data_IF_410351641140
#
_entry.id   IF_410351641140
#
_cell.length_a   1.000
_cell.length_b   1.000
_cell.length_c   1.000
_cell.angle_alpha   90.00
_cell.angle_beta   90.00
_cell.angle_gamma   90.00
#
_symmetry.space_group_name_H-M   'P 1'
#
loop_
_entity.id
_entity.type
_entity.pdbx_description
1 polymer ?
#
# COMPACT_ATOMS: atom_id res chain seq x y z
N UNK A 1 -1.05 45.44 -39.71
CA UNK A 1 -0.47 46.38 -38.09
C UNK A 1 -0.36 44.81 -37.39
N UNK A 2 1.40 44.48 -36.90
CA UNK A 2 1.43 43.31 -36.28
C UNK A 2 1.45 43.67 -34.64
N UNK A 3 0.14 43.70 -34.18
CA UNK A 3 0.10 43.99 -32.58
C UNK A 3 1.13 42.53 -31.87
N UNK A 4 2.31 43.09 -31.57
CA UNK A 4 3.42 41.82 -30.80
C UNK A 4 2.48 41.73 -29.13
N UNK A 5 2.02 40.95 -28.86
CA UNK A 5 0.60 40.71 -27.75
C UNK A 5 1.64 39.68 -26.86
N UNK A 6 3.01 39.71 -26.55
CA UNK A 6 3.63 38.28 -26.28
C UNK A 6 3.86 38.24 -24.77
N UNK A 7 3.44 39.88 -23.78
CA UNK A 7 4.00 39.49 -22.61
C UNK A 7 2.96 39.69 -21.59
N UNK A 8 1.55 40.21 -21.47
CA UNK A 8 0.26 40.15 -20.81
C UNK A 8 -0.27 38.80 -21.00
N UNK A 9 -0.54 37.87 -21.86
CA UNK A 9 -1.29 37.36 -22.23
C UNK A 9 -0.72 35.55 -21.63
N UNK A 10 0.74 35.75 -21.49
CA UNK A 10 1.92 34.70 -21.41
C UNK A 10 1.83 34.70 -19.68
N UNK A 11 1.70 35.81 -19.11
CA UNK A 11 1.37 36.50 -17.67
C UNK A 11 0.27 35.43 -17.16
N UNK A 12 -1.07 36.03 -18.04
CA UNK A 12 -2.68 35.39 -17.64
C UNK A 12 -2.23 34.02 -17.66
N UNK A 13 -2.01 33.52 -18.86
CA UNK A 13 -1.80 32.09 -19.05
C UNK A 13 -1.16 30.96 -17.59
N UNK A 14 0.10 31.40 -17.05
CA UNK A 14 0.97 31.45 -16.17
C UNK A 14 -0.06 31.52 -14.91
N UNK A 15 -0.55 32.48 -14.85
CA UNK A 15 -1.63 32.91 -13.53
C UNK A 15 -2.32 31.69 -13.44
N UNK A 16 -2.98 31.09 -14.15
CA UNK A 16 -3.94 29.92 -14.59
C UNK A 16 -3.75 28.35 -14.58
N UNK A 17 -2.06 28.74 -15.03
CA UNK A 17 -1.67 27.22 -15.13
C UNK A 17 -0.82 26.69 -13.50
N UNK A 18 -0.14 27.77 -12.81
CA UNK A 18 -0.34 27.77 -11.23
C UNK A 18 -1.12 27.59 -10.68
N UNK A 19 -2.08 26.27 -10.73
CA UNK A 19 -2.42 25.52 -9.99
C UNK A 19 -2.47 25.20 -8.45
N UNK A 20 -3.87 25.82 -8.05
CA UNK A 20 -3.52 26.00 -6.72
C UNK A 20 -2.72 24.73 -5.44
N UNK A 21 -1.72 25.26 -4.77
CA UNK A 21 -0.90 24.08 -4.22
C UNK A 21 -1.95 23.97 -3.20
N UNK A 22 -2.73 22.69 -3.35
CA UNK A 22 -3.86 22.21 -2.15
C UNK A 22 -3.42 22.10 -1.25
N UNK A 23 -4.21 22.45 0.27
CA UNK A 23 -3.52 22.38 1.28
C UNK A 23 -3.57 21.04 1.97
N UNK A 24 -2.76 20.13 1.39
CA UNK A 24 -2.87 18.77 1.77
C UNK A 24 -2.61 18.38 3.15
N UNK A 25 -3.95 18.12 3.88
CA UNK A 25 -3.81 17.34 4.69
C UNK A 25 -3.17 16.37 5.72
N UNK A 26 -2.90 16.82 6.84
CA UNK A 26 -1.38 15.62 6.86
C UNK A 26 -2.10 14.29 7.10
N UNK A 27 -3.02 14.09 7.02
CA UNK A 27 -3.71 12.71 7.16
C UNK A 27 -4.31 12.23 5.42
N UNK A 28 -4.25 12.73 4.43
CA UNK A 28 -3.97 12.57 3.09
C UNK A 28 -2.44 12.31 2.70
N UNK A 29 -1.24 13.05 3.37
CA UNK A 29 0.48 12.82 3.06
C UNK A 29 0.23 11.03 3.77
N UNK A 30 -0.12 11.20 4.91
CA UNK A 30 0.18 9.77 5.40
C UNK A 30 -0.95 8.62 4.64
N UNK A 31 -1.81 8.95 4.24
CA UNK A 31 -2.23 7.84 3.21
C UNK A 31 -1.60 7.57 1.92
N UNK A 32 -1.56 8.32 1.60
CA UNK A 32 -0.83 9.02 0.11
C UNK A 32 0.60 8.01 0.24
N UNK A 33 1.59 8.17 1.32
CA UNK A 33 2.43 7.21 1.83
C UNK A 33 2.51 6.13 2.42
N UNK A 34 1.75 5.58 2.78
CA UNK A 34 0.89 4.22 3.39
C UNK A 34 0.56 3.51 1.96
N UNK A 35 0.11 4.37 0.55
CA UNK A 35 -0.10 3.56 -0.43
C UNK A 35 1.19 3.30 -1.56
N UNK A 36 1.78 4.69 -1.28
CA UNK A 36 3.27 4.27 -2.43
C UNK A 36 3.80 2.87 -1.46
N UNK A 37 3.91 2.71 -0.10
CA UNK A 37 4.79 1.25 0.52
C UNK A 37 4.29 0.39 0.22
N UNK A 38 2.61 0.52 0.67
CA UNK A 38 1.73 -0.64 -0.20
C UNK A 38 1.69 -1.30 -1.67
N UNK A 39 2.06 -0.08 -2.43
CA UNK A 39 2.47 -0.66 -3.77
C UNK A 39 3.84 -1.34 -4.17
N UNK A 40 4.88 -0.50 -3.34
CA UNK A 40 6.12 -0.98 -3.18
C UNK A 40 6.14 -2.19 -2.75
N UNK A 41 5.55 -2.69 -1.73
CA UNK A 41 5.72 -4.03 -0.90
C UNK A 41 4.82 -4.93 -2.24
N UNK A 42 3.86 -4.88 -2.94
CA UNK A 42 3.18 -5.93 -3.53
C UNK A 42 4.09 -5.65 -4.93
N UNK A 43 5.06 -4.63 -5.76
CA UNK A 43 5.53 -5.20 -6.48
C UNK A 43 7.02 -5.65 -6.38
N UNK A 44 6.98 -5.14 -5.38
CA UNK A 44 8.74 -6.13 -4.93
C UNK A 44 8.40 -7.86 -4.27
N UNK A 45 7.22 -8.05 -3.79
CA UNK A 45 7.05 -9.44 -3.94
C UNK A 45 5.87 -9.87 -4.99
N UNK A 46 5.80 -9.51 -6.04
CA UNK A 46 5.46 -9.72 -7.80
C UNK A 46 5.66 -11.08 -7.60
N UNK A 47 7.51 -11.24 -7.49
CA UNK A 47 8.39 -12.25 -8.01
C UNK A 47 7.67 -13.42 -7.63
N UNK A 48 7.49 -14.71 -8.64
CA UNK A 48 6.99 -15.86 -8.24
C UNK A 48 8.30 -17.24 -7.44
N UNK A 49 7.88 -17.51 -6.54
CA UNK A 49 8.80 -18.24 -5.69
C UNK A 49 7.92 -19.63 -6.39
N UNK A 50 8.66 -20.76 -6.63
CA UNK A 50 8.69 -22.43 -6.77
C UNK A 50 8.44 -22.79 -5.13
N UNK A 51 7.96 -23.53 -5.07
CA UNK A 51 7.02 -23.95 -3.79
C UNK A 51 7.47 -25.83 -3.49
N UNK A 52 8.02 -26.41 -3.42
CA UNK A 52 8.26 -28.38 -3.35
C UNK A 52 7.60 -28.14 -2.14
N UNK A 53 6.83 -29.43 -2.25
CA UNK A 53 5.86 -29.97 -0.33
C UNK A 53 5.90 -31.12 -0.77
N UNK A 54 6.68 -32.12 -0.38
CA UNK A 54 6.84 -33.41 -0.32
C UNK A 54 6.77 -33.61 -2.30
N UNK A 55 5.83 -33.90 -2.84
CA UNK A 55 5.67 -34.07 -4.38
C UNK A 55 4.75 -33.14 -5.29
N UNK A 56 4.31 -32.48 -4.86
CA UNK A 56 3.83 -31.40 -5.12
C UNK A 56 4.95 -29.91 -5.15
N UNK A 57 4.52 -29.74 -6.61
CA UNK A 57 5.85 -28.44 -7.19
C UNK A 57 4.47 -27.31 -7.54
N UNK A 58 4.48 -26.31 -6.97
CA UNK A 58 3.63 -25.05 -7.20
C UNK A 58 4.66 -23.63 -7.33
N UNK A 59 4.13 -23.12 -7.68
CA UNK A 59 3.94 -21.50 -8.06
C UNK A 59 3.73 -20.69 -8.02
N UNK A 60 4.04 -19.93 -6.64
CA UNK A 60 3.30 -18.67 -6.23
C UNK A 60 3.98 -17.74 -6.13
N UNK A 61 3.26 -16.10 -6.13
CA UNK A 61 3.96 -15.12 -5.66
C UNK A 61 4.11 -15.17 -4.25
N UNK A 62 5.15 -14.56 -3.83
CA UNK A 62 5.99 -14.12 -2.70
C UNK A 62 4.65 -13.84 -1.86
N UNK A 63 3.63 -12.44 -2.41
CA UNK A 63 2.94 -12.16 -1.73
C UNK A 63 1.86 -12.90 -1.42
N UNK A 64 1.52 -13.86 -1.65
CA UNK A 64 0.64 -15.15 -1.30
C UNK A 64 1.14 -16.01 -0.27
N UNK A 65 1.74 -16.10 -0.83
CA UNK A 65 2.83 -16.76 0.68
C UNK A 65 2.90 -16.16 2.08
N UNK A 66 3.18 -14.57 1.86
CA UNK A 66 3.14 -13.55 3.26
C UNK A 66 1.73 -13.75 3.80
N UNK A 67 0.90 -13.67 2.85
CA UNK A 67 -0.54 -13.21 3.92
C UNK A 67 -0.97 -15.08 3.90
N UNK A 68 -0.95 -16.11 3.28
CA UNK A 68 -1.33 -16.95 3.95
C UNK A 68 -0.68 -17.82 5.38
N UNK A 69 0.63 -17.77 5.29
CA UNK A 69 1.73 -17.38 6.44
C UNK A 69 1.09 -16.64 7.42
N UNK A 70 0.79 -15.21 6.99
CA UNK A 70 0.48 -14.54 8.32
C UNK A 70 -0.94 -14.79 9.28
N UNK A 71 -1.98 -15.29 7.98
CA UNK A 71 -3.02 -15.79 8.25
C UNK A 71 -3.23 -17.23 9.13
N UNK A 72 -2.06 -18.13 8.50
CA UNK A 72 -1.96 -19.01 9.43
C UNK A 72 -1.54 -19.04 10.99
N UNK A 73 -1.26 -17.97 11.02
CA UNK A 73 0.32 -17.56 12.52
C UNK A 73 -1.33 -17.12 13.11
N UNK A 74 -1.85 -16.43 12.40
CA UNK A 74 -3.10 -15.87 13.49
C UNK A 74 -4.07 -16.50 13.85
N UNK A 75 -4.26 -17.41 13.00
CA UNK A 75 -5.53 -18.27 13.29
C UNK A 75 -4.67 -19.30 14.45
N UNK A 76 -4.01 -20.09 14.49
CA UNK A 76 -3.11 -20.80 15.39
C UNK A 76 -3.08 -19.73 16.41
N UNK A 77 -2.79 -18.54 16.27
CA UNK A 77 -2.24 -17.89 17.99
C UNK A 77 -3.93 -17.61 18.57
N UNK A 78 -4.68 -17.64 17.65
CA UNK A 78 -6.15 -17.37 18.01
C UNK A 78 -6.55 -18.73 18.72
N UNK A 79 -6.56 -19.85 18.09
CA UNK A 79 -6.86 -21.88 18.63
C UNK A 79 -6.07 -21.38 20.12
N UNK A 80 -5.05 -21.39 19.83
CA UNK A 80 -3.91 -21.83 21.06
C UNK A 80 -4.16 -20.64 22.23
N UNK A 81 -4.13 -19.55 21.83
CA UNK A 81 -4.74 -18.65 22.83
C UNK A 81 -6.19 -18.33 23.56
N UNK A 82 -6.97 -18.80 22.86
CA UNK A 82 -8.13 -19.19 23.01
C UNK A 82 -8.35 -19.88 24.15
N UNK A 83 -7.55 -21.03 24.76
CA UNK A 83 -7.20 -21.70 25.78
C UNK A 83 -7.30 -20.23 26.83
N UNK A 84 -5.58 -19.90 26.82
CA UNK A 84 -5.52 -18.69 28.13
C UNK A 84 -6.05 -17.84 28.06
N UNK A 85 -6.49 -16.91 27.56
CA UNK A 85 -7.83 -16.36 28.23
C UNK A 85 -8.84 -16.74 28.46
N UNK A 86 -8.90 -17.84 28.39
CA UNK A 86 -10.69 -18.51 29.13
C UNK A 86 -10.44 -18.48 30.60
N UNK A 87 -9.12 -18.75 30.92
CA UNK A 87 -8.76 -19.09 32.44
C UNK A 87 -8.58 -17.83 33.85
N UNK A 88 -8.52 -16.45 32.93
CA UNK A 88 -7.99 -15.18 33.46
C UNK A 88 -9.68 -15.17 33.54
N UNK A 89 -10.79 -15.04 33.38
CA UNK A 89 -12.23 -14.92 33.16
C UNK A 89 -13.02 -15.94 34.73
N UNK A 90 -12.49 -16.50 35.74
CA UNK A 90 -13.00 -17.64 36.56
C UNK A 90 -11.98 -17.51 37.91
N UNK A 91 -11.19 -15.77 37.63
CA UNK A 91 -10.91 -15.71 39.18
C UNK A 91 -11.49 -14.29 39.76
#
# INVERSE_FOLDING_TARGET
>A
MNHVTTGEEGFYMFKYFKGDTGKTSLKTMIIMVLLLIFALFLFQNSESVEIRFFFWEMTLSKIFLALISFLLGGLIGVWAGWGLFREKQKV
#
